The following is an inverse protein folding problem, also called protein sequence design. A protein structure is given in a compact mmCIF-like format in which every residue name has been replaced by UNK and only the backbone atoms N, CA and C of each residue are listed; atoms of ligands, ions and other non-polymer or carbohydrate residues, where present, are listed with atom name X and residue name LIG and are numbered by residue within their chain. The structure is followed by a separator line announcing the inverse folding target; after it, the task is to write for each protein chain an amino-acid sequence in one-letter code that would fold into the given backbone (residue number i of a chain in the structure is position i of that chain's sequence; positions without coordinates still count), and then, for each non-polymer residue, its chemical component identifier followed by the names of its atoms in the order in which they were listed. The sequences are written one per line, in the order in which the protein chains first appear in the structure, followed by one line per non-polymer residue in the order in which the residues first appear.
data_IF_576175106767
#
_entry.id   IF_576175106767
#
_cell.length_a   1.000
_cell.length_b   1.000
_cell.length_c   1.000
_cell.angle_alpha   90.00
_cell.angle_beta   90.00
_cell.angle_gamma   90.00
#
_symmetry.space_group_name_H-M   'P 1'
#
loop_
_entity.id
_entity.type
_entity.pdbx_description
1 polymer ?
#
# COMPACT_ATOMS: atom_id res chain seq x y z
N UNK A 1 0.46 6.55 -13.13
CA UNK A 1 0.80 4.75 -12.71
C UNK A 1 -0.29 4.76 -12.58
N UNK A 2 -1.32 3.52 -12.44
CA UNK A 2 -2.69 3.45 -11.85
C UNK A 2 -2.33 2.70 -10.69
N UNK A 3 -2.28 3.25 -9.98
CA UNK A 3 -2.28 3.06 -8.05
C UNK A 3 -3.35 2.49 -7.85
N UNK A 4 -4.54 2.49 -7.49
CA UNK A 4 -5.47 2.00 -7.35
C UNK A 4 -5.44 -0.21 -7.94
N UNK A 5 -5.15 0.02 -8.94
CA UNK A 5 -5.39 -1.45 -9.62
C UNK A 5 -3.76 -1.98 -9.24
N UNK A 6 -3.25 -1.67 -8.63
CA UNK A 6 -1.77 -2.02 -7.82
C UNK A 6 -2.39 -2.69 -6.54
N UNK A 7 -2.83 -1.67 -6.25
CA UNK A 7 -3.36 -1.92 -4.37
C UNK A 7 -3.79 -3.52 -4.76
N UNK A 8 -5.30 -2.80 -5.40
CA UNK A 8 -6.46 -4.30 -5.82
C UNK A 8 -5.69 -5.59 -5.68
N UNK A 9 -4.15 -5.40 -6.89
CA UNK A 9 -3.74 -6.64 -6.72
C UNK A 9 -2.97 -7.11 -5.47
N UNK A 10 -2.06 -6.11 -4.65
CA UNK A 10 -1.49 -6.62 -3.69
C UNK A 10 -2.74 -7.21 -2.55
N UNK A 11 -4.02 -6.58 -2.64
CA UNK A 11 -4.70 -7.01 -1.48
C UNK A 11 -5.19 -8.56 -2.06
N UNK A 12 -5.30 -8.74 -3.15
CA UNK A 12 -5.21 -9.76 -4.00
C UNK A 12 -4.39 -11.33 -3.25
N UNK A 13 -3.53 -10.29 -4.05
CA UNK A 13 -1.82 -11.10 -3.10
C UNK A 13 -2.14 -11.88 -1.77
N UNK A 14 -2.30 -11.02 -0.85
CA UNK A 14 -2.50 -10.85 0.49
C UNK A 14 -3.55 -11.86 0.82
N UNK A 15 -5.01 -11.60 0.48
CA UNK A 15 -5.92 -12.77 0.81
C UNK A 15 -5.93 -13.89 -0.18
N UNK A 16 -4.82 -14.04 -0.68
CA UNK A 16 -5.01 -15.21 -2.02
C UNK A 16 -6.46 -15.32 -2.56
N UNK A 17 -6.60 -14.51 -2.91
CA UNK A 17 -7.86 -14.22 -4.05
C UNK A 17 -7.54 -14.23 -5.52
N UNK A 18 -8.07 -15.12 -5.80
CA UNK A 18 -8.47 -15.21 -7.60
C UNK A 18 -9.05 -14.34 -8.50
N UNK A 19 -8.79 -13.55 -9.23
CA UNK A 19 -9.85 -13.35 -10.08
C UNK A 19 -10.73 -13.69 -10.68
N UNK A 20 -11.18 -14.80 -10.47
CA UNK A 20 -12.00 -15.39 -10.61
C UNK A 20 -13.35 -15.57 -9.10
N UNK A 21 -12.55 -15.57 -7.90
CA UNK A 21 -13.54 -15.65 -6.94
C UNK A 21 -14.04 -14.03 -6.65
N UNK A 22 -13.21 -13.20 -7.43
CA UNK A 22 -13.94 -11.65 -7.68
C UNK A 22 -15.08 -11.78 -8.71
N UNK A 23 -14.71 -12.15 -9.34
CA UNK A 23 -15.96 -12.41 -11.05
C UNK A 23 -17.49 -13.03 -9.93
N UNK A 24 -16.89 -14.03 -9.41
CA UNK A 24 -18.39 -14.86 -8.62
C UNK A 24 -18.81 -14.01 -8.13
N UNK A 25 -18.04 -13.01 -7.15
CA UNK A 25 -18.73 -12.62 -5.40
C UNK A 25 -19.08 -11.25 -6.16
N UNK A 26 -18.55 -10.24 -7.39
CA UNK A 26 -18.74 -9.25 -8.11
C UNK A 26 -19.89 -8.92 -8.77
N UNK A 27 -20.22 -10.30 -9.41
CA UNK A 27 -20.99 -10.68 -10.51
C UNK A 27 -20.59 -10.23 -11.92
N UNK A 28 -19.43 -9.25 -11.70
CA UNK A 28 -19.04 -9.07 -13.05
C UNK A 28 -18.23 -9.78 -14.08
N UNK A 29 -18.74 -9.48 -15.14
CA UNK A 29 -18.17 -10.48 -16.12
C UNK A 29 -16.25 -10.19 -16.35
N UNK A 30 -15.82 -11.74 -16.19
CA UNK A 30 -14.15 -11.65 -16.37
C UNK A 30 -13.50 -10.48 -17.22
N UNK A 31 -13.75 -10.40 -18.34
CA UNK A 31 -13.43 -9.36 -18.97
C UNK A 31 -13.21 -8.10 -18.35
N UNK A 32 -14.18 -7.65 -17.45
CA UNK A 32 -14.26 -6.29 -16.89
C UNK A 32 -13.40 -6.36 -15.72
N UNK A 33 -13.47 -7.45 -15.38
CA UNK A 33 -12.75 -7.29 -13.70
C UNK A 33 -11.15 -7.67 -13.99
N UNK A 34 -10.73 -8.24 -15.54
CA UNK A 34 -9.78 -8.06 -16.24
C UNK A 34 -9.31 -7.27 -16.35
N UNK A 35 -9.87 -5.95 -17.55
CA UNK A 35 -9.59 -4.70 -17.88
C UNK A 35 -9.71 -3.90 -16.47
N UNK A 36 -10.21 -4.03 -15.47
CA UNK A 36 -10.04 -3.13 -14.72
C UNK A 36 -8.83 -3.27 -13.78
N UNK A 37 -8.52 -4.48 -13.70
CA UNK A 37 -6.85 -4.61 -12.86
C UNK A 37 -6.27 -4.65 -13.73
N UNK A 38 -5.86 -4.73 -14.89
CA UNK A 38 -5.41 -4.46 -16.03
C UNK A 38 -4.85 -2.96 -16.81
N UNK A 39 -6.46 -2.37 -16.93
CA UNK A 39 -6.25 -0.85 -17.23
C UNK A 39 -6.37 0.02 -17.04
N UNK A 40 -6.51 -0.24 -15.14
CA UNK A 40 -6.28 0.50 -14.09
C UNK A 40 -8.38 0.64 -14.02
N UNK A 41 -8.87 0.83 -12.71
CA UNK A 41 -9.73 0.89 -11.88
C UNK A 41 -10.15 2.94 -11.86
N UNK A 42 -8.96 3.81 -12.00
CA UNK A 42 -9.23 5.40 -12.57
C UNK A 42 -10.68 5.13 -14.08
N UNK A 43 -10.07 4.22 -15.00
CA UNK A 43 -11.05 4.22 -16.17
C UNK A 43 -12.53 3.67 -16.44
N UNK A 44 -12.58 2.49 -14.86
CA UNK A 44 -14.17 2.14 -14.28
C UNK A 44 -15.44 3.22 -14.05
N UNK A 45 -16.29 2.71 -14.08
CA UNK A 45 -17.18 3.32 -13.96
C UNK A 45 -17.25 3.18 -11.86
N UNK A 46 -17.37 4.26 -10.89
CA UNK A 46 -17.14 3.67 -9.37
C UNK A 46 -18.22 3.00 -9.07
N UNK A 47 -19.16 2.41 -9.60
CA UNK A 47 -20.07 1.24 -9.28
C UNK A 47 -19.41 -0.21 -9.52
N UNK A 48 -18.31 -0.45 -10.62
CA UNK A 48 -17.52 -1.57 -10.69
C UNK A 48 -16.05 -1.74 -9.87
N UNK A 49 -15.82 -0.43 -9.64
CA UNK A 49 -15.03 -0.61 -8.50
C UNK A 49 -15.30 -0.61 -7.18
N UNK A 50 -16.18 -0.67 -6.63
CA UNK A 50 -17.16 -0.61 -5.62
C UNK A 50 -17.40 -1.76 -5.45
N UNK A 51 -17.96 -3.03 -6.35
CA UNK A 51 -18.63 -4.29 -6.33
C UNK A 51 -17.13 -4.97 -6.40
N UNK A 52 -15.87 -4.63 -6.94
CA UNK A 52 -14.63 -5.67 -6.90
C UNK A 52 -13.74 -5.36 -5.54
N UNK A 53 -13.90 -4.12 -4.85
CA UNK A 53 -13.30 -3.52 -3.41
C UNK A 53 -14.47 -4.42 -2.49
N UNK A 54 -15.75 -4.13 -2.96
CA UNK A 54 -16.47 -5.47 -1.88
C UNK A 54 -16.55 -7.20 -1.80
N UNK A 55 -16.30 -7.58 -2.99
CA UNK A 55 -15.67 -8.57 -3.55
C UNK A 55 -14.38 -9.08 -3.04
N UNK A 56 -13.49 -8.22 -2.74
CA UNK A 56 -11.98 -8.58 -1.85
C UNK A 56 -12.16 -8.16 -0.48
N UNK A 57 -13.49 -7.58 0.02
CA UNK A 57 -13.57 -7.51 1.30
C UNK A 57 -13.28 -6.30 1.88
N UNK A 58 -13.21 -5.01 0.87
CA UNK A 58 -12.77 -3.72 1.58
C UNK A 58 -13.93 -2.69 0.81
N UNK A 59 -13.73 -1.77 1.26
CA UNK A 59 -14.45 -0.42 0.90
C UNK A 59 -13.70 0.40 0.14
N UNK A 60 -14.57 0.63 -0.77
CA UNK A 60 -14.01 2.26 -1.68
C UNK A 60 -13.75 3.18 -0.78
N UNK A 61 -13.97 3.50 0.06
CA UNK A 61 -13.24 4.54 1.25
C UNK A 61 -11.68 3.74 1.41
N UNK A 62 -12.11 2.64 1.99
CA UNK A 62 -10.47 1.91 2.57
C UNK A 62 -9.17 2.07 1.18
N UNK A 63 -9.79 1.28 0.05
CA UNK A 63 -8.89 1.96 -1.40
C UNK A 63 -8.29 3.50 -1.35
N UNK A 64 -9.58 4.37 -0.81
CA UNK A 64 -8.97 5.41 -1.01
C UNK A 64 -7.57 5.65 -0.17
N UNK A 65 -7.94 5.44 1.31
CA UNK A 65 -7.25 5.95 2.29
C UNK A 65 -5.66 4.98 2.40
N UNK A 66 -5.46 3.84 1.37
CA UNK A 66 -4.34 3.45 1.44
C UNK A 66 -3.62 3.85 -0.23
N UNK A 67 -3.89 4.05 -0.34
CA UNK A 67 -3.73 5.55 -1.74
C UNK A 67 -2.90 6.70 -0.91
N UNK A 68 -3.67 6.87 -0.32
CA UNK A 68 -3.29 8.37 0.91
C UNK A 68 -2.37 7.86 1.58
N UNK A 69 -2.40 6.78 2.13
CA UNK A 69 -1.18 6.31 2.99
C UNK A 69 0.51 5.50 2.53
N UNK A 70 0.10 4.99 1.30
CA UNK A 70 0.99 5.02 0.70
C UNK A 70 1.68 6.15 0.05
N UNK A 71 1.20 7.64 0.18
CA UNK A 71 1.84 8.80 0.21
C UNK A 71 2.44 8.71 1.94
N UNK A 72 2.09 8.18 2.46
CA UNK A 72 2.37 9.04 3.91
C UNK A 72 3.62 7.47 4.93
N UNK A 73 4.77 7.89 4.64
CA UNK A 73 5.82 7.63 4.84
C UNK A 73 6.27 8.50 6.10
N UNK A 74 5.68 8.09 7.38
CA UNK A 74 6.03 8.76 8.62
C UNK A 74 8.04 8.41 8.33
N UNK A 75 8.32 9.43 8.16
CA UNK A 75 10.09 9.47 7.79
C UNK A 75 10.81 9.65 9.27
N UNK A 76 9.87 9.63 10.32
CA UNK A 76 10.10 9.65 11.66
C UNK A 76 10.41 8.67 12.91
N UNK A 77 11.26 7.72 12.12
CA UNK A 77 11.12 6.58 13.04
C UNK A 77 11.84 6.70 14.69
N UNK A 78 12.70 8.38 14.62
CA UNK A 78 12.93 8.73 16.05
C UNK A 78 11.97 8.88 17.28
N UNK A 79 11.07 8.81 17.26
CA UNK A 79 10.07 8.99 18.29
C UNK A 79 9.67 8.31 19.19
N UNK A 80 10.39 7.52 19.30
CA UNK A 80 9.87 6.12 20.02
C UNK A 80 10.99 5.42 20.55
N UNK A 81 12.45 6.02 20.13
CA UNK A 81 14.12 5.86 20.86
C UNK A 81 13.62 5.87 22.03
N UNK A 82 13.74 5.54 23.29
CA UNK A 82 13.85 6.08 24.41
C UNK A 82 15.72 6.40 24.77
N UNK A 83 16.30 7.18 24.27
CA UNK A 83 17.14 7.70 24.64
C UNK A 83 17.40 8.17 25.93
N UNK A 84 16.28 8.08 26.85
CA UNK A 84 16.76 8.34 28.21
C UNK A 84 18.34 8.03 29.02
N UNK A 85 18.46 7.23 28.72
CA UNK A 85 19.22 5.81 29.04
C UNK A 85 20.88 6.56 28.32
N UNK A 86 21.06 7.15 27.34
CA UNK A 86 22.16 7.57 26.52
C UNK A 86 23.10 8.85 27.03
N UNK A 87 24.26 8.60 27.13
CA UNK A 87 24.82 10.07 27.12
C UNK A 87 25.20 10.54 26.23
N UNK A 88 25.54 12.02 25.96
CA UNK A 88 25.56 13.21 24.96
C UNK A 88 26.88 12.41 23.46
N UNK A 89 27.57 11.36 24.53
CA UNK A 89 28.54 11.04 23.17
C UNK A 89 27.95 9.64 22.91
N UNK A 90 27.11 8.51 23.11
CA UNK A 90 26.42 7.72 22.82
C UNK A 90 25.21 8.19 21.92
N UNK A 91 24.89 9.10 22.23
CA UNK A 91 23.81 9.67 21.11
C UNK A 91 24.34 10.43 19.90
N UNK A 92 25.68 10.97 20.05
CA UNK A 92 26.84 11.36 18.73
C UNK A 92 26.56 9.76 18.07
N UNK A 93 27.58 9.06 18.16
CA UNK A 93 28.09 7.76 17.98
C UNK A 93 26.54 7.13 16.77
N UNK A 94 25.57 7.27 17.61
CA UNK A 94 24.33 6.85 17.02
C UNK A 94 23.55 7.46 15.59
N UNK A 95 23.66 9.04 15.71
CA UNK A 95 23.90 9.61 14.58
C UNK A 95 24.84 9.56 13.26
N UNK A 96 25.70 9.53 13.78
CA UNK A 96 27.30 8.79 12.86
C UNK A 96 26.76 7.93 12.07
N UNK A 97 26.27 6.58 12.83
CA UNK A 97 25.83 5.68 12.51
C UNK A 97 24.67 5.27 11.49
N UNK A 98 24.01 6.19 11.62
CA UNK A 98 22.29 6.72 10.87
C UNK A 98 23.22 6.88 9.73
N UNK A 99 23.66 8.22 9.17
CA UNK A 99 24.55 8.74 8.47
C UNK A 99 25.33 7.82 7.44
N UNK A 100 26.42 7.09 8.21
CA UNK A 100 27.27 6.01 7.72
C UNK A 100 26.15 4.98 6.62
N UNK A 101 25.14 4.38 7.36
CA UNK A 101 24.22 3.42 6.90
C UNK A 101 23.49 4.57 5.62
N UNK A 102 23.44 5.76 5.48
CA UNK A 102 22.48 6.25 4.90
C UNK A 102 23.54 6.63 3.33
N UNK A 103 25.16 6.89 3.53
CA UNK A 103 25.88 7.23 2.47
C UNK A 103 26.17 5.81 2.16
N UNK A 104 26.03 4.82 2.87
CA UNK A 104 25.86 3.64 2.12
C UNK A 104 25.10 2.96 1.33
N UNK A 105 24.04 2.73 1.11
CA UNK A 105 22.85 3.20 0.49
C UNK A 105 22.94 3.56 -0.81
N UNK A 106 23.58 5.11 -1.01
CA UNK A 106 23.44 5.69 -1.80
C UNK A 106 24.65 5.40 -3.06
N UNK A 107 25.64 4.10 -2.69
CA UNK A 107 26.40 3.30 -3.59
C UNK A 107 25.79 2.53 -3.94
#
# INVERSE_FOLDING_TARGET
MEQRAEILRKLMAEKNIKVSDIVKKSGLPYSTVKAILERGAEKAGYVNVCKICQAIGISADDLEKMILNTEYRPTTIAAHLDTSDLTEAEQEDIANYIEFIRNKRKK
#
